data_IF_408042063693
#
_entry.id   IF_408042063693
#
_cell.length_a   1.000
_cell.length_b   1.000
_cell.length_c   1.000
_cell.angle_alpha   90.00
_cell.angle_beta   90.00
_cell.angle_gamma   90.00
#
_symmetry.space_group_name_H-M   'P 1'
#
loop_
_entity.id
_entity.type
_entity.pdbx_description
1 polymer ?
#
# COMPACT_ATOMS: atom_id res chain seq x y z
N UNK A 1 4.09 -9.12 -2.92
CA UNK A 1 3.34 -9.15 -2.04
C UNK A 1 2.23 -9.26 -2.46
N UNK A 2 1.42 -10.08 -2.14
CA UNK A 2 -0.52 -10.04 -2.51
C UNK A 2 -1.02 -9.09 -1.94
N UNK A 3 -1.41 -8.21 -2.00
CA UNK A 3 -2.66 -7.41 -0.89
C UNK A 3 -4.02 -8.37 -1.13
N UNK A 4 -4.18 -8.53 0.14
CA UNK A 4 -5.68 -9.65 0.19
C UNK A 4 -6.47 -8.39 0.02
N UNK A 5 -7.42 -8.37 -1.17
CA UNK A 5 -8.55 -7.77 -1.63
C UNK A 5 -9.99 -8.04 -0.49
N UNK A 6 -10.04 -9.27 -0.39
CA UNK A 6 -10.86 -9.42 0.92
C UNK A 6 -10.79 -8.54 2.56
N UNK A 7 -9.26 -8.20 3.07
CA UNK A 7 -9.02 -7.62 3.43
C UNK A 7 -10.15 -6.28 4.13
N UNK A 8 -10.09 -5.49 2.90
CA UNK A 8 -11.11 -4.24 3.38
C UNK A 8 -12.39 -4.39 2.32
N UNK A 9 -13.60 -3.94 2.90
CA UNK A 9 -14.47 -3.66 2.15
C UNK A 9 -14.56 -2.62 1.32
N UNK A 10 -15.37 -2.38 -0.08
CA UNK A 10 -14.50 -1.74 -0.63
C UNK A 10 -15.82 -0.18 -0.78
N UNK A 11 -15.87 0.25 0.39
CA UNK A 11 -16.46 0.93 0.86
C UNK A 11 -15.91 2.05 1.64
N UNK A 12 -16.38 3.97 1.45
CA UNK A 12 -15.78 4.92 1.81
C UNK A 12 -15.64 4.74 3.54
N UNK A 13 -16.30 3.71 4.37
CA UNK A 13 -16.14 4.05 5.88
C UNK A 13 -14.99 3.10 6.24
N UNK A 14 -15.06 2.15 5.44
CA UNK A 14 -14.08 0.63 5.66
C UNK A 14 -12.64 1.35 4.99
N UNK A 15 -12.65 1.88 4.24
CA UNK A 15 -11.20 2.61 3.64
C UNK A 15 -10.90 3.54 4.40
N UNK A 16 -11.88 4.80 4.92
CA UNK A 16 -11.23 5.54 5.64
C UNK A 16 -10.57 4.92 7.19
N UNK A 17 -11.60 4.02 8.01
CA UNK A 17 -11.21 3.54 8.48
C UNK A 17 -9.82 2.52 8.75
N UNK A 18 -9.27 1.73 7.89
CA UNK A 18 -8.37 0.97 7.65
C UNK A 18 -7.36 2.09 7.74
N UNK A 19 -7.10 3.17 6.87
CA UNK A 19 -6.13 4.53 6.72
C UNK A 19 -6.06 4.77 7.86
N UNK A 20 -6.98 4.72 9.11
CA UNK A 20 -6.21 5.66 10.25
C UNK A 20 -5.16 4.79 10.43
N UNK A 21 -4.39 4.03 10.00
CA UNK A 21 -2.76 3.79 10.51
C UNK A 21 -2.05 4.79 10.06
N UNK A 22 -2.30 4.73 8.70
CA UNK A 22 -1.55 6.09 7.87
C UNK A 22 -1.93 7.32 7.25
N UNK A 23 -2.01 8.34 8.56
CA UNK A 23 -2.26 9.67 8.61
C UNK A 23 -2.46 10.20 7.47
N UNK A 24 -0.91 10.36 6.72
CA UNK A 24 -1.11 11.07 5.77
C UNK A 24 -1.64 10.33 4.43
N UNK A 25 -1.85 8.71 4.34
CA UNK A 25 -3.22 8.50 3.93
C UNK A 25 -4.56 8.39 3.66
N UNK A 26 -4.83 8.84 4.65
CA UNK A 26 -6.25 8.88 5.13
C UNK A 26 -6.41 10.76 5.20
N UNK A 27 -5.69 11.80 4.80
CA UNK A 27 -5.40 13.23 4.70
C UNK A 27 -5.79 12.98 3.19
N UNK A 28 -5.31 12.01 2.41
CA UNK A 28 -5.32 12.26 1.08
C UNK A 28 -6.67 11.97 0.82
N UNK A 29 -7.02 10.39 1.12
CA UNK A 29 -8.31 9.72 0.64
C UNK A 29 -10.05 11.05 1.39
N UNK A 30 -9.50 11.66 2.38
CA UNK A 30 -10.54 12.62 2.73
C UNK A 30 -11.02 13.74 1.98
N UNK A 31 -9.49 14.44 1.14
CA UNK A 31 -9.63 15.21 0.44
C UNK A 31 -9.88 14.80 -0.84
N UNK A 32 -9.60 14.19 -1.58
CA UNK A 32 -10.03 13.26 -2.76
C UNK A 32 -11.85 13.43 -2.64
N UNK A 33 -12.17 12.08 -1.69
CA UNK A 33 -13.44 12.36 -0.85
C UNK A 33 -14.67 13.54 -0.95
N UNK A 34 -14.08 14.14 -0.27
CA UNK A 34 -14.87 15.30 0.39
C UNK A 34 -15.06 16.33 -0.47
N UNK A 35 -13.91 16.40 -1.44
CA UNK A 35 -13.71 17.24 -2.94
C UNK A 35 -15.20 16.88 -3.52
N UNK A 36 -14.70 15.63 -4.05
CA UNK A 36 -16.30 15.32 -4.89
C UNK A 36 -17.24 15.26 -4.42
N UNK A 37 -17.45 15.02 -3.11
CA UNK A 37 -18.86 14.87 -1.97
C UNK A 37 -19.80 16.42 -2.12
N UNK A 38 -18.11 17.28 -1.91
CA UNK A 38 -19.14 18.80 -1.90
C UNK A 38 -19.24 19.35 -3.29
N UNK A 39 -19.45 18.76 -4.34
CA UNK A 39 -19.87 18.55 -5.74
C UNK A 39 -20.94 17.97 -5.92
N UNK A 40 -21.37 16.90 -5.13
CA UNK A 40 -22.11 16.04 -5.35
C UNK A 40 -21.93 15.47 -6.42
N UNK A 41 -20.80 14.78 -6.88
CA UNK A 41 -20.41 14.31 -8.55
C UNK A 41 -20.11 12.60 -7.53
N UNK A 42 -21.26 11.73 -7.80
CA UNK A 42 -21.10 10.24 -7.43
C UNK A 42 -19.79 10.14 -8.45
N UNK A 43 -19.53 9.96 -9.36
CA UNK A 43 -18.84 9.04 -10.29
C UNK A 43 -17.22 9.65 -9.76
N UNK A 44 -16.78 10.50 -9.04
CA UNK A 44 -15.67 11.58 -8.66
C UNK A 44 -15.42 10.45 -7.26
N UNK A 45 -16.38 10.40 -6.29
CA UNK A 45 -16.89 9.94 -5.45
C UNK A 45 -16.30 8.61 -5.50
N UNK A 46 -16.80 7.84 -6.87
CA UNK A 46 -16.72 5.91 -6.58
C UNK A 46 -15.36 5.81 -7.37
N UNK A 47 -14.51 6.79 -8.32
CA UNK A 47 -13.04 6.70 -8.64
C UNK A 47 -12.31 7.17 -7.17
N UNK A 48 -12.46 7.81 -6.47
CA UNK A 48 -11.90 7.86 -5.23
C UNK A 48 -11.72 6.96 -4.55
N UNK A 49 -12.79 5.92 -4.05
CA UNK A 49 -12.87 4.63 -3.34
C UNK A 49 -11.90 3.79 -4.08
N UNK A 50 -11.58 3.51 -5.64
CA UNK A 50 -11.38 3.55 -6.49
C UNK A 50 -10.19 3.10 -6.39
N UNK A 51 -9.51 4.45 -6.40
CA UNK A 51 -7.76 4.68 -6.27
C UNK A 51 -7.77 4.32 -5.22
N UNK A 52 -7.98 4.48 -3.83
CA UNK A 52 -7.46 4.17 -2.78
C UNK A 52 -8.30 2.94 -2.00
N UNK A 53 -8.66 1.85 -2.19
CA UNK A 53 -8.82 0.60 -2.08
C UNK A 53 -8.27 -0.21 -1.82
N UNK A 54 -6.74 -0.23 -2.83
CA UNK A 54 -5.20 -1.18 -2.35
C UNK A 54 -4.45 -0.74 -1.76
N UNK A 55 -4.82 0.63 -1.07
CA UNK A 55 -4.12 1.42 -0.23
C UNK A 55 -4.86 0.92 1.04
N UNK A 56 -5.78 0.77 0.93
CA UNK A 56 -6.77 0.80 2.28
C UNK A 56 -7.01 -0.73 2.63
N UNK A 57 -6.74 -1.70 1.54
CA UNK A 57 -6.86 -3.35 1.56
C UNK A 57 -4.89 -3.56 2.27
N UNK A 58 -3.95 -3.19 1.92
CA UNK A 58 -2.91 -2.88 2.22
C UNK A 58 -2.56 -2.58 3.76
N UNK A 59 -3.51 -1.63 4.37
CA UNK A 59 -3.27 -1.06 5.69
C UNK A 59 -4.55 -2.08 6.75
N UNK A 60 -5.34 -2.81 5.88
CA UNK A 60 -5.83 -3.72 6.13
C UNK A 60 -5.66 -5.24 6.54
N UNK A 61 -4.68 -5.56 5.85
CA UNK A 61 -3.93 -6.90 5.66
C UNK A 61 -2.85 -6.72 6.90
N UNK A 62 -2.97 -7.72 7.98
CA UNK A 62 -1.89 -8.21 8.99
C UNK A 62 -0.84 -8.18 8.45
N UNK A 63 0.09 -7.24 9.54
CA UNK A 63 1.76 -7.82 9.01
C UNK A 63 2.08 -6.88 8.02
N UNK A 64 1.17 -6.64 6.83
CA UNK A 64 1.88 -5.63 5.84
C UNK A 64 2.39 -4.20 6.17
N UNK A 65 1.29 -3.38 6.73
CA UNK A 65 2.31 -2.15 7.56
C UNK A 65 3.12 -2.14 8.26
N UNK A 66 3.65 -3.15 9.15
CA UNK A 66 4.34 -3.39 10.04
C UNK A 66 5.32 -3.46 9.07
N UNK A 67 5.18 -4.25 8.09
CA UNK A 67 6.59 -4.67 7.41
C UNK A 67 7.14 -3.72 6.67
N UNK A 68 6.24 -2.84 5.84
CA UNK A 68 6.01 -1.39 5.30
C UNK A 68 6.92 -0.39 6.20
N UNK A 69 6.84 -0.55 7.71
CA UNK A 69 7.11 0.53 8.57
C UNK A 69 8.68 -0.15 8.89
N UNK A 70 8.70 -1.32 9.07
CA UNK A 70 10.08 -1.94 9.70
C UNK A 70 11.20 -1.66 7.92
N UNK A 71 11.01 -1.92 7.21
CA UNK A 71 11.40 -1.74 6.29
C UNK A 71 11.99 -0.16 5.51
N UNK A 72 10.90 0.85 6.17
CA UNK A 72 11.25 2.15 5.92
C UNK A 72 12.14 2.72 7.32
N UNK A 73 11.94 2.02 8.60
CA UNK A 73 12.89 2.12 9.57
C UNK A 73 14.26 1.48 9.11
N UNK A 74 14.64 0.08 8.73
CA UNK A 74 15.72 -0.21 8.07
C UNK A 74 16.40 0.78 7.07
N UNK A 75 15.80 1.38 6.23
CA UNK A 75 16.09 2.30 5.29
C UNK A 75 16.81 3.63 5.69
N UNK A 76 16.24 3.87 7.13
CA UNK A 76 16.67 5.66 7.39
C UNK A 76 17.78 4.75 8.69
N UNK A 77 17.82 3.97 9.24
CA UNK A 77 18.74 3.43 9.76
C UNK A 77 20.26 3.01 8.74
N UNK A 78 19.85 3.26 7.82
CA UNK A 78 21.28 2.04 7.17
C UNK A 78 21.06 0.85 6.88
N UNK A 79 20.53 -0.38 7.39
CA UNK A 79 20.57 -1.46 7.58
C UNK A 79 19.93 -1.91 6.43
N UNK A 80 20.17 -2.02 5.63
CA UNK A 80 19.83 -2.13 4.45
C UNK A 80 19.87 -4.07 3.88
N UNK A 81 20.82 -4.62 4.64
CA UNK A 81 21.00 -6.23 4.23
C UNK A 81 19.96 -6.96 4.43
N UNK A 82 20.28 -7.60 2.85
CA UNK A 82 18.99 -8.34 2.72
C UNK A 82 17.43 -8.06 2.43
N UNK A 83 17.46 -7.00 2.57
CA UNK A 83 16.19 -6.43 1.91
C UNK A 83 16.09 -6.68 0.55
N UNK A 84 14.49 -6.72 -0.55
CA UNK A 84 14.10 -7.71 -1.75
C UNK A 84 13.00 -6.73 -2.07
N UNK A 85 13.12 -5.98 -3.51
CA UNK A 85 12.14 -5.12 -3.19
C UNK A 85 11.12 -5.69 -4.92
N UNK A 86 10.50 -6.22 -5.14
CA UNK A 86 10.06 -6.70 -6.48
C UNK A 86 9.47 -5.74 -7.52
N UNK A 87 10.04 -5.62 -8.59
CA UNK A 87 8.85 -4.75 -9.98
C UNK A 87 8.05 -5.92 -10.17
N UNK A 88 6.96 -4.89 -11.29
CA UNK A 88 6.09 -5.50 -12.16
C UNK A 88 6.49 -6.68 -13.02
N UNK A 89 8.19 -6.72 -13.19
CA UNK A 89 8.21 -8.13 -14.02
C UNK A 89 8.62 -9.21 -13.13
N UNK A 90 8.18 -9.09 -11.77
CA UNK A 90 8.82 -10.51 -11.12
C UNK A 90 9.79 -10.37 -10.74
N UNK A 91 11.38 -9.21 -11.30
CA UNK A 91 12.50 -9.05 -10.71
C UNK A 91 12.83 -8.63 -9.88
N UNK A 92 13.57 -8.88 -9.01
CA UNK A 92 14.56 -8.92 -7.34
C UNK A 92 15.31 -8.14 -7.77
N UNK A 93 15.12 -6.73 -6.63
CA UNK A 93 16.02 -5.39 -6.38
C UNK A 93 16.51 -5.52 -4.92
N UNK A 94 18.09 -5.46 -4.35
CA UNK A 94 18.39 -4.78 -3.06
C UNK A 94 18.12 -3.77 -3.32
N UNK A 95 18.47 -2.74 -2.03
CA UNK A 95 18.50 -1.65 -1.56
C UNK A 95 19.26 -0.04 -2.81
N UNK A 96 20.38 -1.04 -3.19
CA UNK A 96 20.99 -0.47 -4.09
C UNK A 96 20.83 -0.20 -5.55
N UNK A 97 19.89 -0.58 -5.60
CA UNK A 97 19.37 -0.87 -7.21
C UNK A 97 20.28 -2.08 -7.79
N UNK A 98 21.01 -2.91 -7.34
CA UNK A 98 21.31 -3.86 -8.24
C UNK A 98 20.68 -5.19 -8.35
N UNK A 99 20.46 -5.89 -9.10
CA UNK A 99 19.87 -6.91 -9.44
C UNK A 99 20.14 -8.20 -8.80
N UNK A 100 18.85 -8.36 -7.94
CA UNK A 100 18.96 -10.15 -7.85
C UNK A 100 18.99 -11.17 -7.98
N UNK A 101 19.70 -12.55 -7.89
CA UNK A 101 19.12 -13.56 -8.73
C UNK A 101 17.77 -14.18 -8.49
N UNK A 102 17.08 -14.42 -9.91
CA UNK A 102 15.74 -14.90 -9.12
C UNK A 102 15.99 -16.61 -8.51
N UNK A 103 15.41 -16.18 -7.56
CA UNK A 103 14.96 -17.90 -6.51
C UNK A 103 15.48 -19.21 -7.77
N UNK A 104 16.19 -19.97 -8.01
CA UNK A 104 16.01 -21.36 -8.64
C UNK A 104 15.48 -22.12 -7.67
N UNK A 105 14.01 -21.82 -8.04
CA UNK A 105 13.27 -23.41 -7.72
C UNK A 105 14.11 -24.50 -8.11
N UNK A 106 14.52 -25.08 -6.68
CA UNK A 106 15.81 -26.05 -7.01
C UNK A 106 15.48 -26.78 -5.51
N UNK A 107 14.51 -27.60 -5.20
CA UNK A 107 14.88 -29.04 -5.10
C UNK A 107 13.33 -29.42 -4.88
#
# INVERSE_FOLDING_TARGET
>A
MHVNSEACEKTPGAIRKALERRPDWLMGFTQDFMCAAGEFDQAAMDAAVDKWFPAACACATPGYVDEIEDIARRMNEGDTEGLVFWDSDGNAWDADNNPLPRRRSGS
#
